data_IF_289689139363
#
_entry.id   IF_289689139363
#
_cell.length_a   1.000
_cell.length_b   1.000
_cell.length_c   1.000
_cell.angle_alpha   90.00
_cell.angle_beta   90.00
_cell.angle_gamma   90.00
#
_symmetry.space_group_name_H-M   'P 1'
#
loop_
_entity.id
_entity.type
_entity.pdbx_description
1 polymer ?
#
# COMPACT_ATOMS: atom_id res chain seq x y z
N UNK A 1 5.26 -17.65 21.22
CA UNK A 1 4.21 -17.86 20.26
C UNK A 1 4.49 -16.70 18.68
N UNK A 2 5.00 -15.76 19.14
CA UNK A 2 5.27 -15.10 17.68
C UNK A 2 6.50 -15.63 16.87
N UNK A 3 7.66 -15.90 17.66
CA UNK A 3 8.55 -16.56 17.09
C UNK A 3 8.81 -17.97 16.44
N UNK A 4 7.87 -18.90 16.88
CA UNK A 4 7.59 -20.21 16.76
C UNK A 4 6.61 -20.27 15.11
N UNK A 5 5.71 -18.96 15.38
CA UNK A 5 5.05 -18.38 14.23
C UNK A 5 5.72 -18.32 12.90
N UNK A 6 6.44 -17.51 13.11
CA UNK A 6 7.49 -16.78 12.33
C UNK A 6 8.50 -17.55 11.34
N UNK A 7 8.74 -18.57 12.23
CA UNK A 7 9.90 -19.51 12.04
C UNK A 7 9.08 -21.32 11.52
N UNK A 8 8.09 -21.37 11.87
CA UNK A 8 7.08 -22.06 10.83
C UNK A 8 6.76 -21.74 9.32
N UNK A 9 6.34 -20.58 9.46
CA UNK A 9 6.39 -19.49 7.80
C UNK A 9 7.46 -19.58 7.12
N UNK A 10 8.79 -19.24 7.40
CA UNK A 10 9.94 -19.27 7.05
C UNK A 10 10.22 -20.78 6.66
N UNK A 11 10.02 -21.79 7.43
CA UNK A 11 10.11 -23.58 6.94
C UNK A 11 9.37 -23.85 5.79
N UNK A 12 8.17 -23.42 6.14
CA UNK A 12 7.30 -22.92 4.71
C UNK A 12 7.48 -22.33 3.66
N UNK A 13 7.85 -21.36 3.70
CA UNK A 13 8.17 -20.61 2.53
C UNK A 13 9.66 -21.27 1.65
N UNK A 14 10.50 -21.60 2.70
CA UNK A 14 11.74 -22.88 2.02
C UNK A 14 11.49 -23.89 1.72
N UNK A 15 10.79 -25.20 2.63
CA UNK A 15 9.77 -25.99 2.12
C UNK A 15 8.97 -25.93 0.45
N UNK A 16 8.86 -25.35 0.08
CA UNK A 16 7.61 -25.20 -1.35
C UNK A 16 9.22 -24.56 -2.13
N UNK A 17 10.00 -24.55 -2.23
CA UNK A 17 11.27 -23.46 -2.83
C UNK A 17 10.98 -24.57 -3.96
N UNK A 18 11.51 -26.09 -3.77
CA UNK A 18 11.56 -27.17 -5.34
C UNK A 18 10.98 -27.06 -5.86
N UNK A 19 9.28 -26.54 -5.41
CA UNK A 19 8.33 -26.45 -6.85
C UNK A 19 8.09 -25.15 -7.50
N UNK A 20 8.36 -24.13 -6.40
CA UNK A 20 8.52 -23.04 -7.18
C UNK A 20 9.63 -22.69 -8.21
N UNK A 21 10.58 -23.20 -8.06
CA UNK A 21 11.77 -23.55 -8.80
C UNK A 21 11.13 -24.07 -10.34
N UNK A 22 10.43 -25.37 -9.98
CA UNK A 22 9.79 -26.13 -11.19
C UNK A 22 9.16 -25.43 -11.86
N UNK A 23 8.16 -24.19 -11.33
CA UNK A 23 7.03 -23.50 -12.15
C UNK A 23 7.74 -22.60 -13.17
N UNK A 24 9.24 -22.25 -12.87
CA UNK A 24 9.92 -21.28 -13.90
C UNK A 24 9.87 -22.14 -14.87
N UNK A 25 10.03 -23.23 -14.98
CA UNK A 25 10.79 -24.51 -16.62
C UNK A 25 9.39 -23.81 -17.65
N UNK A 26 7.97 -23.38 -16.89
CA UNK A 26 6.84 -23.19 -17.63
C UNK A 26 6.36 -22.36 -18.20
N UNK A 27 6.28 -21.42 -19.23
CA UNK A 27 6.06 -19.57 -19.10
C UNK A 27 4.86 -19.22 -18.20
N UNK A 28 3.78 -20.20 -18.34
CA UNK A 28 2.77 -20.01 -17.79
C UNK A 28 2.34 -19.51 -16.12
N UNK A 29 3.81 -20.52 -15.46
CA UNK A 29 3.71 -20.25 -13.84
C UNK A 29 4.96 -19.73 -13.57
N UNK A 30 5.95 -18.93 -14.43
CA UNK A 30 6.72 -18.08 -14.04
C UNK A 30 6.62 -16.91 -12.86
N UNK A 31 5.06 -16.31 -13.22
CA UNK A 31 4.61 -15.05 -11.95
C UNK A 31 4.57 -16.17 -10.49
N UNK A 32 4.02 -17.01 -10.74
CA UNK A 32 4.40 -17.30 -9.22
C UNK A 32 5.06 -17.68 -8.33
N UNK A 33 6.70 -17.94 -9.22
CA UNK A 33 7.83 -17.83 -8.78
C UNK A 33 8.33 -16.52 -8.29
N UNK A 34 7.90 -15.41 -9.60
CA UNK A 34 8.60 -14.56 -8.96
C UNK A 34 7.87 -13.68 -8.18
N UNK A 35 6.73 -14.37 -7.39
CA UNK A 35 5.40 -13.48 -6.09
C UNK A 35 6.13 -14.44 -4.74
N UNK A 36 6.74 -15.76 -5.01
CA UNK A 36 7.42 -15.96 -3.93
C UNK A 36 8.33 -15.41 -3.59
N UNK A 37 9.54 -15.76 -4.63
CA UNK A 37 10.93 -15.09 -4.75
C UNK A 37 10.95 -13.67 -3.85
N UNK A 38 9.56 -13.14 -4.56
CA UNK A 38 9.66 -11.35 -4.05
C UNK A 38 9.46 -11.50 -2.67
N UNK A 39 8.52 -12.32 -1.60
CA UNK A 39 8.02 -12.50 -0.64
C UNK A 39 8.94 -12.58 0.24
N UNK A 40 9.87 -14.09 -0.26
CA UNK A 40 11.46 -14.46 0.27
C UNK A 40 12.30 -12.99 0.59
N UNK A 41 12.54 -12.20 -0.74
CA UNK A 41 13.78 -11.26 -0.46
C UNK A 41 12.89 -10.40 0.51
N UNK A 42 11.18 -10.10 0.70
CA UNK A 42 11.23 -8.86 1.27
C UNK A 42 12.03 -9.32 2.40
N UNK A 43 11.31 -10.65 3.17
CA UNK A 43 11.42 -11.03 4.64
C UNK A 43 13.01 -10.91 5.42
N UNK A 44 13.87 -11.54 3.51
CA UNK A 44 14.96 -11.60 4.49
C UNK A 44 15.78 -10.20 4.19
N UNK A 45 14.85 -8.96 3.70
CA UNK A 45 15.93 -7.95 3.87
C UNK A 45 15.46 -6.97 5.20
N UNK A 46 14.24 -7.65 5.98
CA UNK A 46 13.85 -6.87 7.14
C UNK A 46 15.09 -7.24 8.27
N UNK A 47 15.83 -8.52 8.82
CA UNK A 47 17.14 -8.05 9.74
C UNK A 47 18.08 -7.50 9.16
N UNK A 48 18.26 -7.38 7.54
CA UNK A 48 19.40 -6.69 7.73
C UNK A 48 19.52 -5.10 7.91
N UNK A 49 18.51 -4.63 7.28
CA UNK A 49 18.01 -3.00 7.49
C UNK A 49 17.94 -2.65 9.05
N UNK A 50 17.28 -3.68 9.98
CA UNK A 50 17.62 -3.76 11.29
C UNK A 50 19.16 -3.58 11.99
N UNK A 51 19.74 -4.64 11.43
CA UNK A 51 20.98 -4.58 11.55
C UNK A 51 21.58 -3.19 11.20
N UNK A 52 21.82 -2.83 10.26
CA UNK A 52 22.06 -1.51 9.77
C UNK A 52 21.91 0.06 10.68
N UNK A 53 20.47 -0.28 10.82
CA UNK A 53 19.76 0.96 11.92
C UNK A 53 20.33 0.99 13.50
N UNK A 54 19.99 -0.18 13.64
CA UNK A 54 21.11 -0.72 14.83
C UNK A 54 22.92 -0.03 15.25
N UNK A 55 23.61 -0.30 13.60
CA UNK A 55 24.80 -0.04 13.61
C UNK A 55 25.35 1.46 13.26
N UNK A 56 23.85 2.22 12.70
CA UNK A 56 24.17 4.08 12.82
C UNK A 56 23.93 4.42 14.04
N UNK A 57 22.80 4.09 14.93
CA UNK A 57 22.46 4.04 16.19
C UNK A 57 23.50 4.03 17.16
N UNK A 58 24.18 2.95 17.54
CA UNK A 58 25.33 2.51 18.10
C UNK A 58 27.11 3.16 17.86
N UNK A 59 26.88 3.50 16.46
CA UNK A 59 27.84 4.62 15.60
C UNK A 59 28.04 5.73 16.41
N UNK A 60 26.71 6.33 16.15
CA UNK A 60 26.49 7.91 16.46
C UNK A 60 26.33 7.73 18.09
N UNK A 61 25.98 6.83 18.92
CA UNK A 61 25.89 7.04 20.22
C UNK A 61 27.61 6.59 20.84
N UNK A 62 28.20 6.14 20.50
CA UNK A 62 29.83 5.91 20.64
C UNK A 62 30.33 7.13 20.18
N UNK A 63 30.10 8.09 19.18
CA UNK A 63 31.15 8.98 18.73
C UNK A 63 29.96 10.67 19.84
N UNK A 64 29.06 10.56 20.35
CA UNK A 64 28.54 11.43 21.52
C UNK A 64 29.79 10.82 22.95
N UNK A 65 29.56 9.69 23.45
CA UNK A 65 30.10 9.04 24.80
C UNK A 65 31.46 9.78 24.60
N UNK A 66 32.31 9.82 23.63
CA UNK A 66 34.31 10.29 23.09
C UNK A 66 33.95 12.00 23.70
N UNK A 67 32.90 12.09 23.05
CA UNK A 67 32.43 13.88 23.25
C UNK A 67 31.85 13.95 24.80
N UNK A 68 31.28 13.93 25.58
CA UNK A 68 30.79 13.51 26.77
C UNK A 68 31.70 13.33 28.01
N UNK A 69 32.49 12.41 27.54
CA UNK A 69 33.79 11.72 28.15
C UNK A 69 35.11 13.09 28.75
N UNK A 70 34.64 13.74 28.05
CA UNK A 70 36.05 15.42 28.51
C UNK A 70 35.20 16.05 29.43
N UNK A 71 36.01 16.00 30.97
CA UNK A 71 35.53 16.92 32.30
C UNK A 71 35.38 18.34 31.88
N UNK A 72 35.57 18.87 30.90
CA UNK A 72 35.70 20.15 30.62
C UNK A 72 34.63 21.02 30.04
N UNK A 73 33.55 19.69 29.46
CA UNK A 73 32.23 20.59 28.71
C UNK A 73 31.15 20.44 29.99
N UNK A 74 31.12 19.61 30.87
CA UNK A 74 30.08 18.95 31.67
C UNK A 74 29.05 20.10 32.67
N UNK A 75 29.70 21.40 31.95
CA UNK A 75 28.42 22.06 33.34
C UNK A 75 27.72 22.74 32.87
N UNK A 76 27.28 22.89 31.89
CA UNK A 76 25.91 23.46 31.11
C UNK A 76 24.90 22.37 30.97
N UNK A 77 23.53 22.95 31.07
CA UNK A 77 22.80 22.03 30.70
C UNK A 77 22.34 21.63 29.80
N UNK A 78 22.38 22.25 28.49
CA UNK A 78 22.92 22.09 27.39
C UNK A 78 23.43 20.69 26.59
N UNK A 79 24.57 20.22 27.36
CA UNK A 79 25.38 19.16 26.93
C UNK A 79 24.63 17.79 27.29
N UNK A 80 23.15 17.76 27.89
CA UNK A 80 21.99 16.79 28.06
C UNK A 80 21.36 16.48 26.73
N UNK A 81 21.52 17.97 25.71
CA UNK A 81 20.80 18.12 24.73
C UNK A 81 21.31 16.96 23.65
N UNK A 82 22.31 16.61 22.99
CA UNK A 82 22.47 15.87 22.34
C UNK A 82 22.10 14.59 22.93
N UNK A 83 22.03 14.10 23.50
CA UNK A 83 21.63 12.71 24.62
C UNK A 83 20.01 12.48 24.35
N UNK A 84 19.23 13.80 24.48
CA UNK A 84 18.09 13.85 23.88
C UNK A 84 17.23 13.95 22.56
N UNK A 85 18.26 14.19 21.70
CA UNK A 85 18.47 14.21 20.30
C UNK A 85 18.78 12.66 19.87
N UNK A 86 19.61 12.50 20.47
CA UNK A 86 20.10 10.93 20.08
C UNK A 86 18.92 9.82 20.29
N UNK A 87 18.39 9.85 21.20
CA UNK A 87 17.49 9.38 21.78
C UNK A 87 15.88 9.35 21.20
N UNK A 88 15.22 10.92 20.53
CA UNK A 88 14.42 10.84 19.66
C UNK A 88 14.96 10.41 18.33
N UNK A 89 16.38 10.74 17.79
CA UNK A 89 16.83 9.94 16.58
C UNK A 89 16.33 8.54 16.25
N UNK A 90 16.83 7.83 17.64
CA UNK A 90 16.88 6.12 17.76
C UNK A 90 15.59 5.70 17.52
N UNK A 91 15.02 6.55 18.55
CA UNK A 91 13.13 5.77 18.29
C UNK A 91 12.56 6.43 17.08
N UNK A 92 13.09 7.23 16.12
CA UNK A 92 12.63 8.15 14.67
C UNK A 92 12.62 6.78 13.84
N UNK A 93 14.13 6.50 13.52
CA UNK A 93 14.53 5.10 12.47
C UNK A 93 13.80 4.08 13.35
N UNK A 94 13.55 3.40 14.47
CA UNK A 94 12.78 2.32 14.62
C UNK A 94 11.81 2.64 14.17
N UNK A 95 10.69 3.46 13.98
CA UNK A 95 9.34 3.65 13.95
C UNK A 95 9.68 3.80 11.92
N UNK A 96 11.15 4.50 11.71
CA UNK A 96 11.08 4.24 9.89
C UNK A 96 11.80 3.04 9.42
N UNK A 97 12.16 2.27 10.14
CA UNK A 97 12.41 1.02 9.67
C UNK A 97 11.41 -0.13 9.05
N UNK A 98 9.85 -0.04 8.63
CA UNK A 98 9.05 -1.42 8.41
C UNK A 98 9.01 -0.17 6.86
N UNK A 99 9.10 1.14 6.95
CA UNK A 99 8.80 2.05 5.58
C UNK A 99 10.31 1.87 4.75
N UNK A 100 11.88 1.81 4.87
CA UNK A 100 12.84 1.77 4.91
C UNK A 100 12.62 0.22 4.37
N UNK A 101 12.10 -0.63 4.92
CA UNK A 101 12.25 -2.29 4.21
C UNK A 101 11.40 -2.12 3.03
N UNK A 102 10.66 -1.67 3.09
CA UNK A 102 9.59 -1.23 1.97
C UNK A 102 9.94 -0.07 0.67
N UNK A 103 10.80 0.66 0.79
CA UNK A 103 11.56 1.16 -0.15
C UNK A 103 12.16 0.80 -0.77
N UNK A 104 13.10 -0.17 0.08
CA UNK A 104 14.55 -1.36 -0.43
C UNK A 104 14.08 -2.41 -1.17
N UNK A 105 12.89 -3.06 -0.72
CA UNK A 105 12.33 -4.42 -1.33
C UNK A 105 11.71 -3.78 -2.93
N UNK A 106 11.80 -2.81 -3.03
CA UNK A 106 10.53 -2.13 -4.03
C UNK A 106 9.38 -2.12 -3.71
N UNK A 107 8.32 -1.58 -4.54
CA UNK A 107 6.74 -1.71 -4.49
C UNK A 107 6.44 -2.84 -5.24
N UNK A 108 6.91 -4.07 -4.73
CA UNK A 108 6.43 -5.29 -5.32
C UNK A 108 5.23 -5.93 -4.43
N UNK A 109 4.67 -5.03 -3.77
CA UNK A 109 3.13 -4.90 -3.37
C UNK A 109 2.35 -5.80 -4.35
N UNK A 110 2.50 -6.31 -4.67
CA UNK A 110 1.54 -7.45 -5.66
C UNK A 110 0.00 -6.69 -4.98
N UNK A 111 -0.70 -6.17 -5.23
CA UNK A 111 -2.05 -5.92 -4.49
C UNK A 111 -3.01 -6.93 -4.15
N UNK A 112 -2.56 -8.35 -4.64
CA UNK A 112 -3.12 -9.35 -3.95
C UNK A 112 -3.19 -9.50 -2.40
N UNK A 113 -2.05 -8.86 -1.87
CA UNK A 113 -2.12 -9.24 -0.54
C UNK A 113 -2.28 -7.99 0.50
N UNK A 114 -2.50 -6.17 -0.56
CA UNK A 114 -3.70 -5.97 -0.02
C UNK A 114 -5.39 -6.37 0.46
N UNK A 115 -5.57 -7.67 -0.54
CA UNK A 115 -6.89 -7.91 0.14
C UNK A 115 -7.17 -8.29 1.93
N UNK A 116 -6.11 -8.89 2.39
CA UNK A 116 -6.32 -8.58 4.13
C UNK A 116 -5.90 -7.19 4.84
N UNK A 117 -5.22 -7.01 4.20
CA UNK A 117 -4.73 -4.95 4.84
C UNK A 117 -6.11 -4.00 4.26
N UNK A 118 -6.41 -4.34 2.75
CA UNK A 118 -6.55 -3.30 2.03
C UNK A 118 -7.70 -2.70 1.83
N UNK A 119 -8.85 -3.34 2.81
CA UNK A 119 -10.21 -2.76 3.21
C UNK A 119 -9.85 -1.49 3.88
N UNK A 120 -8.92 -1.54 4.77
CA UNK A 120 -9.06 -0.29 5.33
C UNK A 120 -8.51 0.66 4.78
N UNK A 121 -7.60 0.62 3.61
CA UNK A 121 -7.10 1.54 2.88
C UNK A 121 -8.21 1.97 2.29
N UNK A 122 -8.96 1.08 1.56
CA UNK A 122 -10.31 1.52 0.29
C UNK A 122 -11.38 2.26 1.25
N UNK A 123 -11.56 1.69 2.91
CA UNK A 123 -12.15 2.67 3.25
C UNK A 123 -12.35 3.79 3.33
N UNK A 124 -10.63 4.15 3.80
CA UNK A 124 -10.02 5.46 4.09
C UNK A 124 -10.11 6.42 2.78
N UNK A 125 -9.76 6.04 1.50
CA UNK A 125 -10.02 6.10 0.05
C UNK A 125 -11.28 6.66 -0.35
N UNK A 126 -12.11 5.89 0.19
CA UNK A 126 -13.69 5.66 -0.02
C UNK A 126 -14.54 7.27 0.92
N UNK A 127 -13.50 7.11 2.05
CA UNK A 127 -13.85 8.67 2.88
C UNK A 127 -13.29 9.81 3.02
N UNK A 128 -12.11 9.65 1.90
CA UNK A 128 -11.62 10.72 1.70
C UNK A 128 -11.86 11.49 0.24
N UNK A 129 -13.25 10.40 -0.45
CA UNK A 129 -13.58 11.02 -1.56
C UNK A 129 -13.02 11.14 -2.71
N UNK A 130 -12.21 9.70 -2.70
CA UNK A 130 -11.48 9.93 -4.31
C UNK A 130 -12.14 9.75 -5.59
N UNK A 131 -11.80 10.53 -6.30
CA UNK A 131 -12.79 10.29 -7.85
C UNK A 131 -12.68 8.83 -8.15
N UNK A 132 -11.50 7.94 -8.10
CA UNK A 132 -11.40 7.41 -8.58
C UNK A 132 -12.05 5.80 -7.59
N UNK A 133 -12.68 6.00 -6.19
CA UNK A 133 -13.71 5.63 -6.32
C UNK A 133 -14.93 5.47 -6.23
N UNK A 134 -15.13 7.06 -6.71
CA UNK A 134 -16.81 7.08 -7.37
C UNK A 134 -16.98 6.71 -8.68
N UNK A 135 -15.31 6.93 -9.66
CA UNK A 135 -15.53 5.84 -10.48
C UNK A 135 -15.52 4.19 -10.72
N UNK A 136 -15.37 3.71 -10.14
CA UNK A 136 -15.41 2.57 -9.51
C UNK A 136 -16.62 1.75 -8.84
N UNK A 137 -17.88 2.93 -8.20
CA UNK A 137 -18.93 2.76 -7.73
C UNK A 137 -19.59 3.12 -9.03
N UNK A 138 -19.44 3.87 -9.81
CA UNK A 138 -20.39 4.09 -11.01
C UNK A 138 -20.61 2.94 -11.73
N UNK A 139 -19.24 2.72 -12.70
CA UNK A 139 -19.21 1.35 -13.40
C UNK A 139 -19.19 0.14 -12.74
N UNK A 140 -19.57 0.11 -11.47
CA UNK A 140 -20.24 -1.62 -10.64
C UNK A 140 -18.90 -2.39 -9.84
N UNK A 141 -17.69 -1.79 -9.92
CA UNK A 141 -16.36 -2.14 -9.70
C UNK A 141 -15.55 -2.29 -8.24
N UNK A 142 -16.60 -1.72 -7.53
CA UNK A 142 -15.79 -0.71 -6.25
C UNK A 142 -16.08 -2.27 -5.35
N UNK A 143 -15.14 -2.20 -4.15
CA UNK A 143 -14.83 -2.96 -3.16
C UNK A 143 -16.31 -2.94 -2.15
N UNK A 144 -16.10 -3.86 -1.47
CA UNK A 144 -16.73 -3.74 -0.50
C UNK A 144 -16.38 -2.67 0.87
N UNK A 145 -15.10 -2.93 1.34
CA UNK A 145 -14.85 -1.65 2.04
C UNK A 145 -15.20 -0.39 1.06
N UNK A 146 -14.74 0.17 -0.06
CA UNK A 146 -15.17 1.43 -0.41
C UNK A 146 -16.98 1.73 -0.44
N UNK A 147 -17.48 0.44 -0.66
CA UNK A 147 -19.01 0.65 -0.54
C UNK A 147 -19.55 1.07 0.55
N UNK A 148 -19.16 1.22 1.54
CA UNK A 148 -19.17 0.81 3.29
C UNK A 148 -18.49 2.50 3.81
N UNK A 149 -17.51 3.31 2.61
CA UNK A 149 -17.31 4.25 3.03
C UNK A 149 -17.74 5.28 1.96
N UNK A 150 -18.39 4.91 1.00
CA UNK A 150 -19.01 5.80 0.31
C UNK A 150 -20.40 5.87 1.00
N UNK A 151 -20.77 5.01 1.58
CA UNK A 151 -22.29 4.88 2.49
C UNK A 151 -22.12 5.19 3.88
N UNK A 152 -20.97 5.33 4.56
CA UNK A 152 -20.63 6.44 5.42
C UNK A 152 -20.65 8.20 5.37
N UNK A 153 -19.69 8.12 4.69
CA UNK A 153 -20.18 9.95 3.38
C UNK A 153 -21.62 10.42 3.10
N UNK A 154 -22.19 9.34 3.13
CA UNK A 154 -23.53 9.85 3.04
C UNK A 154 -24.21 10.33 3.86
N UNK A 155 -24.24 9.39 4.98
CA UNK A 155 -24.70 9.50 6.58
C UNK A 155 -24.00 10.56 7.13
N UNK A 156 -22.69 11.17 6.94
CA UNK A 156 -21.75 12.13 7.02
C UNK A 156 -22.77 13.18 6.13
N UNK A 157 -23.50 13.13 5.23
CA UNK A 157 -23.62 14.67 4.26
C UNK A 157 -23.03 15.18 3.65
N UNK A 158 -21.77 14.44 3.54
CA UNK A 158 -20.52 14.86 2.40
C UNK A 158 -20.69 15.02 1.07
N UNK A 159 -21.94 13.84 0.73
CA UNK A 159 -21.87 14.13 -0.70
C UNK A 159 -23.03 12.32 -0.74
N UNK A 160 -24.12 13.06 -2.16
CA UNK A 160 -24.66 12.28 -2.17
C UNK A 160 -24.46 11.21 -3.44
N UNK A 161 -24.29 9.84 -2.98
CA UNK A 161 -23.90 8.80 -3.90
C UNK A 161 -24.59 9.05 -5.55
N UNK A 162 -23.60 8.59 -6.47
CA UNK A 162 -24.47 8.59 -8.24
C UNK A 162 -25.24 7.73 -7.76
N UNK A 163 -26.74 7.70 -8.16
CA UNK A 163 -27.83 7.05 -8.21
C UNK A 163 -27.21 6.19 -9.63
N UNK A 164 -27.01 5.17 -9.11
CA UNK A 164 -26.63 4.05 -9.93
C UNK A 164 -28.03 3.47 -10.92
N UNK A 165 -28.09 3.68 -12.04
CA UNK A 165 -28.62 2.72 -12.74
C UNK A 165 -29.39 1.63 -12.64
N UNK A 166 -29.03 0.92 -11.60
CA UNK A 166 -29.61 -0.12 -11.83
C UNK A 166 -29.38 -0.63 -10.11
N UNK A 167 -29.79 -0.18 -8.98
CA UNK A 167 -29.42 -0.81 -7.56
C UNK A 167 -31.03 -0.86 -6.85
N UNK A 168 -31.99 -1.70 -7.08
CA UNK A 168 -33.06 -2.27 -6.79
C UNK A 168 -34.10 -1.83 -5.82
N UNK A 169 -35.43 -1.94 -6.83
CA UNK A 169 -36.66 -2.37 -6.23
C UNK A 169 -37.60 -1.92 -6.62
N UNK A 170 -38.13 -1.95 -7.97
CA UNK A 170 -39.23 -1.80 -8.48
C UNK A 170 -39.28 -2.54 -9.99
N UNK A 171 -40.52 -3.87 -10.51
CA UNK A 171 -41.31 -4.03 -11.45
C UNK A 171 -39.83 -5.05 -12.43
N UNK A 172 -40.24 -6.32 -12.94
CA UNK A 172 -39.82 -7.41 -13.50
C UNK A 172 -39.34 -7.02 -14.89
N UNK A 173 -38.44 -7.40 -15.41
CA UNK A 173 -37.98 -7.25 -17.08
C UNK A 173 -38.47 -6.73 -17.88
N UNK A 174 -38.23 -5.68 -18.35
CA UNK A 174 -38.47 -5.73 -19.46
C UNK A 174 -36.92 -5.57 -20.63
N UNK A 175 -36.71 -6.98 -20.86
CA UNK A 175 -35.08 -6.96 -22.03
C UNK A 175 -35.61 -5.76 -23.10
N UNK A 176 -34.21 -4.89 -22.55
CA UNK A 176 -34.41 -4.40 -23.88
C UNK A 176 -32.03 -4.01 -24.30
N UNK A 177 -31.60 -4.69 -25.46
CA UNK A 177 -30.63 -5.02 -25.55
C UNK A 177 -30.16 -3.53 -26.19
N UNK A 178 -28.78 -3.26 -25.75
CA UNK A 178 -28.34 -1.78 -26.74
C UNK A 178 -27.23 -1.83 -26.23
N UNK A 179 -26.47 -2.17 -26.59
CA UNK A 179 -24.51 -1.68 -26.18
C UNK A 179 -24.52 -0.22 -27.19
N UNK A 180 -25.35 0.61 -27.27
CA UNK A 180 -25.57 2.20 -27.89
C UNK A 180 -25.17 3.59 -26.97
N UNK A 181 -24.45 3.29 -25.88
CA UNK A 181 -23.98 4.17 -25.13
C UNK A 181 -22.84 5.03 -25.27
N UNK A 182 -21.46 3.93 -25.66
CA UNK A 182 -20.21 4.56 -25.99
C UNK A 182 -20.03 4.81 -27.24
N UNK A 183 -20.50 3.99 -28.45
CA UNK A 183 -20.19 4.39 -29.96
C UNK A 183 -21.00 6.12 -29.79
N UNK A 184 -22.11 6.03 -29.70
CA UNK A 184 -22.97 7.59 -29.89
C UNK A 184 -22.32 8.81 -29.47
N UNK A 185 -21.96 8.55 -27.95
CA UNK A 185 -20.79 9.73 -27.95
C UNK A 185 -19.93 10.12 -28.78
N UNK A 186 -18.98 8.53 -28.67
CA UNK A 186 -17.46 9.13 -29.11
C UNK A 186 -17.64 9.63 -30.87
N UNK A 187 -18.76 9.72 -31.44
CA UNK A 187 -19.33 10.07 -32.67
C UNK A 187 -19.70 11.64 -32.64
N UNK A 188 -20.40 11.65 -31.41
CA UNK A 188 -20.99 13.13 -31.70
C UNK A 188 -19.48 14.29 -30.45
N UNK A 189 -18.53 13.64 -29.91
CA UNK A 189 -17.56 14.23 -29.89
C UNK A 189 -16.35 14.27 -31.12
N UNK A 190 -16.68 13.47 -32.24
CA UNK A 190 -15.95 13.72 -32.98
C UNK A 190 -16.66 14.24 -34.02
N UNK A 191 -17.85 14.74 -34.28
CA UNK A 191 -19.00 15.90 -34.96
C UNK A 191 -18.31 17.05 -34.40
N UNK A 192 -17.71 17.35 -33.15
CA UNK A 192 -17.68 18.42 -32.45
C UNK A 192 -16.62 18.70 -32.59
N UNK A 193 -15.89 17.95 -32.69
CA UNK A 193 -13.99 18.66 -33.27
C UNK A 193 -14.28 18.76 -34.78
N UNK A 194 -14.80 18.19 -35.30
CA UNK A 194 -14.54 18.25 -37.03
C UNK A 194 -15.42 20.05 -37.19
N UNK A 195 -16.10 20.15 -36.49
CA UNK A 195 -16.65 21.59 -36.65
C UNK A 195 -15.46 22.88 -35.68
N UNK A 196 -14.44 22.37 -35.63
CA UNK A 196 -13.77 23.44 -34.63
C UNK A 196 -12.74 23.55 -35.63
N UNK A 197 -11.92 22.36 -36.18
CA UNK A 197 -11.26 22.08 -37.27
C UNK A 197 -11.29 23.01 -38.84
N UNK A 198 -12.36 23.79 -38.49
CA UNK A 198 -12.26 24.60 -39.82
C UNK A 198 -12.61 26.08 -39.94
N UNK A 199 -11.98 26.31 -38.64
CA UNK A 199 -12.04 28.14 -38.48
C UNK A 199 -10.68 28.70 -38.84
#
# INVERSE_FOLDING_TARGET
FIVVASRLMITLLIGIAPVMIFLTLFEVTKDYFARWLSALISFALYPIVIAGVFATITGVSRALLAELGDPEGASNIGALLPFFMMVLMAKGFLIATPFIVRSVSGNIMMPALSAGFGGSYAFARGLAGSQQVYNRYAIGGATGAEYAALRARQLVGVQALPARPNAAGGAPAASSGGSSGTGARMLAQLARLSRLGRR
#
